data_IF_060429041882
#
_entry.id   IF_060429041882
#
_cell.length_a   1.000
_cell.length_b   1.000
_cell.length_c   1.000
_cell.angle_alpha   90.00
_cell.angle_beta   90.00
_cell.angle_gamma   90.00
#
_symmetry.space_group_name_H-M   'P 1'
#
loop_
_entity.id
_entity.type
_entity.pdbx_description
1 polymer ?
#
# COMPACT_ATOMS: atom_id res chain seq x y z
N UNK A 1 20.02 -7.96 12.14
CA UNK A 1 20.42 -6.12 12.13
C UNK A 1 19.13 -5.61 12.82
N UNK A 2 19.21 -4.71 13.36
CA UNK A 2 17.89 -4.50 14.06
C UNK A 2 16.48 -4.23 13.55
N UNK A 3 15.58 -4.43 13.92
CA UNK A 3 14.26 -4.21 12.92
C UNK A 3 14.04 -3.07 13.28
N UNK A 4 12.77 -2.07 13.26
CA UNK A 4 12.04 -0.97 13.04
C UNK A 4 10.59 -1.58 13.10
N UNK A 5 9.96 -1.84 14.13
CA UNK A 5 8.52 -2.17 13.94
C UNK A 5 7.59 -1.08 14.23
N UNK A 6 6.74 -0.32 13.35
CA UNK A 6 5.78 0.56 13.70
C UNK A 6 4.30 -0.57 13.94
N UNK A 7 3.62 -0.01 14.65
CA UNK A 7 2.18 -0.87 14.76
C UNK A 7 1.11 0.25 15.03
N UNK A 8 0.00 0.51 13.91
CA UNK A 8 -0.96 1.71 14.19
C UNK A 8 -2.45 0.52 14.30
N UNK A 9 -3.71 0.90 14.50
CA UNK A 9 -5.17 0.79 14.22
C UNK A 9 -4.97 1.28 13.29
N UNK A 10 -6.12 1.02 12.54
CA UNK A 10 -6.52 1.49 11.17
C UNK A 10 -8.79 1.31 11.60
N UNK A 11 -9.12 1.94 11.66
CA UNK A 11 -10.97 1.74 11.29
C UNK A 11 -11.36 1.40 10.04
N UNK A 12 -11.16 0.14 9.35
CA UNK A 12 -11.51 0.08 8.08
C UNK A 12 -11.08 -1.50 8.10
N UNK A 13 -11.46 -1.78 6.69
CA UNK A 13 -11.85 -3.57 7.04
C UNK A 13 -10.10 -3.53 6.27
N UNK A 14 -9.69 -4.80 6.09
CA UNK A 14 -8.37 -5.12 5.70
C UNK A 14 -8.13 -5.12 4.44
N UNK A 15 -9.15 -5.73 3.66
CA UNK A 15 -9.25 -5.29 2.08
C UNK A 15 -9.30 -4.01 2.03
N UNK A 16 -9.99 -3.08 2.44
CA UNK A 16 -9.58 -1.53 1.99
C UNK A 16 -8.46 -1.38 2.55
N UNK A 17 -7.35 -1.72 3.73
CA UNK A 17 -5.75 -1.18 3.99
C UNK A 17 -4.97 -1.32 3.09
N UNK A 18 -5.89 -3.12 2.61
CA UNK A 18 -4.44 -3.35 1.53
C UNK A 18 -4.70 -2.65 0.53
N UNK A 19 -5.85 -2.63 -0.78
CA UNK A 19 -6.16 -1.92 -1.34
C UNK A 19 -5.86 -0.13 -1.34
N UNK A 20 -5.44 0.46 -0.15
CA UNK A 20 -4.76 1.70 0.10
C UNK A 20 -3.44 1.37 -0.45
N UNK A 21 -2.83 0.58 -0.06
CA UNK A 21 -1.11 0.47 -0.06
C UNK A 21 -0.69 -0.33 -1.55
N UNK A 22 -1.63 -1.26 -1.96
CA UNK A 22 -1.23 -2.67 -2.88
C UNK A 22 -1.64 -1.95 -4.23
N UNK A 23 -2.42 -1.19 -3.99
CA UNK A 23 -2.66 -0.22 -6.01
C UNK A 23 -1.98 1.15 -6.15
N UNK A 24 -1.48 1.43 -7.45
CA UNK A 24 -1.72 2.49 -7.79
C UNK A 24 -2.29 3.75 -7.58
N UNK A 25 -3.92 3.50 -7.64
CA UNK A 25 -4.83 4.58 -7.20
C UNK A 25 -4.60 4.93 -5.51
N UNK A 26 -4.27 3.66 -5.08
CA UNK A 26 -4.39 3.90 -3.66
C UNK A 26 -3.15 4.37 -3.05
N UNK A 27 -1.91 4.07 -3.60
CA UNK A 27 -0.52 4.77 -3.37
C UNK A 27 -0.36 5.92 -3.82
N UNK A 28 -1.36 6.39 -4.84
CA UNK A 28 -1.31 7.98 -5.36
C UNK A 28 -1.84 9.13 -4.79
N UNK A 29 -2.88 8.56 -3.76
CA UNK A 29 -4.12 9.36 -2.82
C UNK A 29 -3.37 9.07 -1.41
N UNK A 30 -2.14 8.36 -1.34
CA UNK A 30 -1.64 8.46 0.25
C UNK A 30 -0.22 8.82 0.69
N UNK A 31 0.81 8.75 -0.81
CA UNK A 31 1.63 8.63 -0.48
C UNK A 31 2.81 9.85 -1.23
N UNK A 32 2.03 10.15 -2.88
CA UNK A 32 2.41 10.78 -3.80
C UNK A 32 1.56 10.81 -4.96
N UNK A 33 1.88 11.94 -5.72
CA UNK A 33 0.38 12.41 -6.99
C UNK A 33 0.87 11.61 -7.88
N UNK A 34 2.42 11.06 -8.31
CA UNK A 34 2.83 10.15 -9.91
C UNK A 34 3.20 8.83 -8.93
N UNK A 35 1.93 8.28 -8.90
CA UNK A 35 2.49 6.52 -9.08
C UNK A 35 2.17 6.04 -10.46
N UNK A 36 3.30 5.29 -10.53
CA UNK A 36 3.14 4.41 -12.25
C UNK A 36 3.51 2.78 -11.63
N UNK A 37 2.97 1.88 -12.15
CA UNK A 37 3.42 0.31 -12.00
C UNK A 37 2.57 -0.80 -12.11
N UNK A 38 2.97 -1.84 -11.65
CA UNK A 38 1.97 -3.21 -12.26
C UNK A 38 1.75 -3.95 -10.43
N UNK A 39 0.47 -3.70 -10.47
CA UNK A 39 -0.31 -4.41 -9.30
C UNK A 39 -0.17 -5.87 -8.94
N UNK A 40 0.05 -6.64 -10.84
CA UNK A 40 0.15 -7.82 -10.55
C UNK A 40 1.79 -8.45 -10.07
N UNK A 41 1.47 -9.74 -9.39
CA UNK A 41 2.44 -10.27 -8.42
C UNK A 41 3.10 -11.14 -10.03
N UNK A 42 4.46 -11.09 -10.21
CA UNK A 42 5.71 -12.01 -11.22
C UNK A 42 5.17 -11.61 -12.60
N UNK A 43 4.95 -9.93 -13.07
CA UNK A 43 4.81 -10.12 -14.46
C UNK A 43 6.13 -11.05 -15.22
N UNK A 44 5.51 -11.48 -16.58
CA UNK A 44 6.34 -12.19 -17.42
C UNK A 44 7.36 -11.50 -18.27
#
# INVERSE_FOLDING_TARGET
MPDIIHRIGIRSTAGAVYNAVATVEGLSNWWTNEVTGNEQVNEK
#
